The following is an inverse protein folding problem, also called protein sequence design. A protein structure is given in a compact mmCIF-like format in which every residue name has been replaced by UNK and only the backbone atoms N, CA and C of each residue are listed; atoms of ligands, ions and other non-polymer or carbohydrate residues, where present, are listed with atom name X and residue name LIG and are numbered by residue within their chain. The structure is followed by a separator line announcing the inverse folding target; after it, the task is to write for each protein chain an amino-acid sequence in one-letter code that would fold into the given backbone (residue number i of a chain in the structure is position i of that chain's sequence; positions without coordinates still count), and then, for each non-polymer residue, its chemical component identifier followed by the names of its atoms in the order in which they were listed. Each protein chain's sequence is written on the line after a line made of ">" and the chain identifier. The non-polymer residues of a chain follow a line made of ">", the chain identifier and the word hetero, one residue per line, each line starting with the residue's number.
data_IF_456067519187
#
_entry.id   IF_456067519187
#
_cell.length_a   1.000
_cell.length_b   1.000
_cell.length_c   1.000
_cell.angle_alpha   90.00
_cell.angle_beta   90.00
_cell.angle_gamma   90.00
#
_symmetry.space_group_name_H-M   'P 1'
#
loop_
_entity.id
_entity.type
_entity.pdbx_description
1 polymer ?
#
# COMPACT_ATOMS: atom_id res chain seq x y z
N UNK A 1 -43.88 85.95 34.47
CA UNK A 1 -43.85 87.13 34.04
C UNK A 1 -44.28 86.50 32.16
N UNK A 2 -45.38 86.87 31.97
CA UNK A 2 -45.80 87.64 30.37
C UNK A 2 -44.98 87.74 29.44
N UNK A 3 -45.02 86.82 28.13
CA UNK A 3 -46.84 87.38 27.71
C UNK A 3 -46.77 86.56 25.76
N UNK A 4 -47.66 86.22 25.27
CA UNK A 4 -48.17 86.50 24.47
C UNK A 4 -47.91 87.20 23.27
N UNK A 5 -47.94 86.74 21.83
CA UNK A 5 -48.92 86.80 21.41
C UNK A 5 -48.55 86.60 20.07
N UNK A 6 -49.14 85.55 19.19
CA UNK A 6 -50.30 85.78 18.59
C UNK A 6 -49.88 86.38 16.75
N UNK A 7 -50.51 85.55 16.10
CA UNK A 7 -51.39 85.88 14.61
C UNK A 7 -51.02 85.10 13.24
N UNK A 8 -51.32 84.35 13.00
CA UNK A 8 -51.93 84.74 11.30
C UNK A 8 -50.59 83.57 10.34
N UNK A 9 -50.87 82.98 9.31
CA UNK A 9 -51.55 82.36 8.23
C UNK A 9 -50.98 82.91 6.69
N UNK A 10 -50.78 81.93 6.20
CA UNK A 10 -50.51 82.30 5.06
C UNK A 10 -50.39 80.59 4.22
N UNK A 11 -50.94 80.11 4.13
CA UNK A 11 -51.01 78.54 3.02
C UNK A 11 -50.19 78.83 1.57
N UNK A 12 -49.49 77.98 1.41
CA UNK A 12 -48.42 78.25 -0.18
C UNK A 12 -48.21 76.61 -0.43
N UNK A 13 -49.34 76.32 -0.75
CA UNK A 13 -49.43 74.70 -1.79
C UNK A 13 -48.26 74.57 -2.46
N UNK A 14 -46.87 74.43 -2.17
CA UNK A 14 -46.01 73.99 -3.16
C UNK A 14 -46.16 72.62 -3.56
N UNK A 15 -46.49 72.28 -4.31
CA UNK A 15 -46.65 70.77 -5.01
C UNK A 15 -44.65 70.43 -5.14
N UNK A 16 -44.65 69.68 -4.38
CA UNK A 16 -43.07 69.00 -4.44
C UNK A 16 -42.86 67.97 -5.29
N UNK A 17 -43.09 67.95 -6.97
CA UNK A 17 -43.09 66.82 -7.91
C UNK A 17 -42.11 65.94 -7.38
N UNK A 18 -42.48 64.89 -6.82
CA UNK A 18 -41.19 63.19 -6.34
C UNK A 18 -40.77 63.24 -7.33
N UNK A 19 -39.33 63.19 -7.74
CA UNK A 19 -38.50 62.50 -8.54
C UNK A 19 -38.82 60.92 -7.98
N UNK A 20 -39.34 60.27 -8.54
CA UNK A 20 -39.31 58.96 -8.54
C UNK A 20 -37.83 58.44 -8.60
N UNK A 21 -37.03 58.08 -7.88
CA UNK A 21 -35.91 57.26 -8.20
C UNK A 21 -36.35 55.67 -8.70
N UNK A 22 -36.51 55.72 -10.41
CA UNK A 22 -36.55 54.54 -10.97
C UNK A 22 -35.43 53.56 -10.25
N UNK A 23 -35.85 52.44 -9.30
CA UNK A 23 -34.49 51.90 -9.28
C UNK A 23 -34.21 50.86 -10.93
N UNK A 24 -33.44 51.51 -11.55
CA UNK A 24 -32.74 51.36 -12.78
C UNK A 24 -31.93 49.51 -12.20
N UNK A 25 -32.92 48.57 -11.97
CA UNK A 25 -32.85 47.21 -12.32
C UNK A 25 -31.54 47.32 -13.69
N UNK A 26 -30.29 47.02 -12.81
CA UNK A 26 -29.23 46.85 -13.61
C UNK A 26 -29.54 45.56 -13.94
N UNK A 27 -29.50 45.59 -15.56
CA UNK A 27 -29.68 44.34 -16.41
C UNK A 27 -28.15 43.80 -16.16
N UNK A 28 -28.32 42.34 -15.24
CA UNK A 28 -27.41 41.38 -15.16
C UNK A 28 -27.27 41.43 -16.61
N UNK A 29 -25.59 41.38 -16.75
CA UNK A 29 -24.75 41.41 -17.84
C UNK A 29 -25.25 39.68 -18.93
N UNK A 30 -25.82 39.99 -19.80
CA UNK A 30 -26.33 38.58 -20.85
C UNK A 30 -24.72 37.53 -20.93
N UNK A 31 -25.12 36.25 -20.38
CA UNK A 31 -23.53 35.66 -21.04
C UNK A 31 -23.40 35.18 -22.28
N UNK A 32 -22.40 35.38 -22.47
CA UNK A 32 -22.10 34.99 -24.10
C UNK A 32 -21.93 33.86 -23.88
N UNK A 33 -22.54 32.85 -25.29
CA UNK A 33 -22.89 31.58 -25.45
C UNK A 33 -21.86 30.93 -26.91
N UNK A 34 -21.19 30.10 -26.65
CA UNK A 34 -20.45 29.68 -27.62
C UNK A 34 -20.58 28.30 -27.86
N UNK A 35 -21.10 28.36 -29.03
CA UNK A 35 -20.99 27.07 -30.61
C UNK A 35 -19.82 26.65 -30.73
N UNK A 36 -19.64 24.86 -30.43
CA UNK A 36 -18.04 24.61 -30.09
C UNK A 36 -16.99 25.79 -29.68
N UNK A 37 -16.45 25.15 -28.09
CA UNK A 37 -15.13 26.11 -27.79
C UNK A 37 -14.32 25.15 -27.90
N UNK A 38 -12.87 25.60 -28.20
CA UNK A 38 -12.27 24.83 -28.39
C UNK A 38 -10.69 25.76 -27.39
N UNK A 39 -10.14 24.94 -26.39
CA UNK A 39 -9.14 25.82 -25.53
C UNK A 39 -7.50 24.96 -25.60
N UNK A 40 -6.78 25.94 -26.05
CA UNK A 40 -5.34 25.02 -26.24
C UNK A 40 -4.09 26.11 -25.19
N UNK A 41 -3.65 25.30 -24.37
CA UNK A 41 -2.16 26.09 -23.95
C UNK A 41 -1.14 25.34 -24.55
N UNK A 42 -0.07 26.30 -25.23
CA UNK A 42 1.50 25.17 -25.31
C UNK A 42 2.34 26.12 -24.38
N UNK A 43 3.11 25.25 -23.90
CA UNK A 43 4.51 25.07 -23.24
C UNK A 43 5.19 27.23 -24.29
N UNK A 44 6.21 27.11 -23.39
CA UNK A 44 7.23 28.89 -24.01
C UNK A 44 7.83 28.12 -25.45
N UNK A 45 8.09 26.84 -26.11
CA UNK A 45 8.82 26.31 -26.85
C UNK A 45 7.69 26.03 -27.80
N UNK A 46 6.36 26.06 -27.62
CA UNK A 46 5.71 25.78 -28.49
C UNK A 46 4.73 24.69 -28.58
N UNK A 47 5.56 23.83 -27.93
CA UNK A 47 4.66 22.14 -27.41
C UNK A 47 3.28 22.62 -26.80
N UNK A 48 2.29 21.34 -27.33
CA UNK A 48 1.22 21.60 -26.24
C UNK A 48 0.98 20.69 -25.08
N UNK A 49 0.58 21.80 -23.85
CA UNK A 49 0.52 20.76 -22.59
C UNK A 49 -1.15 20.52 -22.20
N UNK A 50 -2.16 21.29 -22.88
CA UNK A 50 -3.69 20.56 -22.78
C UNK A 50 -4.14 21.25 -23.86
N UNK A 51 -5.26 20.15 -24.19
CA UNK A 51 -6.90 21.09 -25.33
C UNK A 51 -7.58 20.04 -24.98
N UNK A 52 -8.75 21.60 -24.79
CA UNK A 52 -10.25 20.88 -24.02
C UNK A 52 -11.44 21.69 -25.02
N UNK A 53 -11.63 20.77 -25.41
CA UNK A 53 -13.29 20.55 -26.83
C UNK A 53 -14.53 20.42 -26.27
N UNK A 54 -15.20 21.29 -26.58
CA UNK A 54 -17.65 21.31 -25.78
C UNK A 54 -17.90 21.58 -27.22
N UNK A 55 -18.89 21.23 -27.03
CA UNK A 55 -20.00 21.15 -27.94
C UNK A 55 -20.49 22.54 -27.30
N UNK A 56 -20.59 22.95 -26.72
CA UNK A 56 -21.07 24.70 -25.62
C UNK A 56 -20.41 25.04 -24.57
N UNK A 57 -20.12 26.12 -24.40
CA UNK A 57 -20.06 27.02 -23.62
C UNK A 57 -20.71 27.91 -23.33
N UNK A 58 -20.88 28.17 -21.95
CA UNK A 58 -21.35 29.98 -21.19
C UNK A 58 -20.49 30.53 -20.49
N UNK A 59 -20.41 32.07 -21.16
CA UNK A 59 -19.50 32.21 -20.05
C UNK A 59 -20.26 33.81 -19.36
N UNK A 60 -19.70 33.57 -18.18
CA UNK A 60 -20.30 34.88 -17.26
C UNK A 60 -19.36 36.24 -17.27
N UNK A 61 -19.42 37.23 -17.70
CA UNK A 61 -18.34 37.79 -17.45
C UNK A 61 -17.88 38.75 -16.15
N UNK A 62 -19.24 38.70 -15.44
CA UNK A 62 -18.84 39.32 -13.86
C UNK A 62 -18.10 38.44 -13.05
N UNK A 63 -18.30 37.16 -13.24
CA UNK A 63 -17.39 36.01 -12.80
C UNK A 63 -16.46 35.66 -12.73
N UNK A 64 -16.26 36.41 -14.42
CA UNK A 64 -15.19 35.04 -14.88
C UNK A 64 -15.12 33.68 -15.41
N UNK A 65 -16.44 33.25 -15.36
CA UNK A 65 -16.50 32.24 -15.06
C UNK A 65 -16.99 31.17 -16.52
N UNK A 66 -16.74 30.32 -17.10
CA UNK A 66 -17.17 29.56 -18.28
C UNK A 66 -17.85 28.30 -18.00
N UNK A 67 -18.83 27.98 -18.23
CA UNK A 67 -19.71 26.65 -17.99
C UNK A 67 -19.61 25.41 -18.98
N UNK A 68 -18.78 25.10 -19.13
CA UNK A 68 -18.76 23.72 -20.38
C UNK A 68 -19.42 22.71 -20.36
N UNK A 69 -20.20 22.56 -21.10
CA UNK A 69 -20.90 20.69 -21.01
C UNK A 69 -20.21 20.07 -22.31
N UNK A 70 -20.06 18.40 -21.48
CA UNK A 70 -19.62 17.53 -22.40
C UNK A 70 -18.24 17.72 -22.79
N UNK A 71 -17.31 18.55 -21.72
CA UNK A 71 -15.75 18.59 -22.31
C UNK A 71 -15.36 17.55 -22.41
N UNK A 72 -14.35 17.42 -23.70
CA UNK A 72 -13.16 16.60 -23.69
C UNK A 72 -11.94 17.25 -23.72
N UNK A 73 -11.36 16.87 -22.93
CA UNK A 73 -10.08 17.40 -22.85
C UNK A 73 -8.62 16.30 -23.42
N UNK A 74 -7.96 16.81 -23.78
CA UNK A 74 -6.50 15.88 -23.41
C UNK A 74 -5.07 16.56 -23.22
N UNK A 75 -4.51 15.92 -22.38
CA UNK A 75 -3.42 15.96 -21.63
C UNK A 75 -2.16 15.30 -22.81
N UNK A 76 -1.05 16.13 -22.95
CA UNK A 76 0.28 16.16 -23.63
C UNK A 76 1.40 15.75 -22.62
N UNK A 77 2.39 14.69 -23.12
CA UNK A 77 3.83 14.80 -22.10
C UNK A 77 4.52 14.49 -23.24
N UNK A 78 5.75 16.10 -23.22
CA UNK A 78 6.98 15.50 -24.30
C UNK A 78 6.18 15.85 -26.04
N UNK A 79 4.79 16.97 -25.75
CA UNK A 79 4.46 17.23 -26.98
C UNK A 79 3.11 16.12 -27.27
N UNK A 80 3.46 14.71 -27.13
CA UNK A 80 2.56 13.64 -27.31
C UNK A 80 1.12 13.45 -26.60
N UNK A 81 0.10 13.18 -26.93
CA UNK A 81 -1.22 12.77 -26.12
C UNK A 81 -1.13 11.79 -24.87
N UNK A 82 -0.77 11.70 -24.12
CA UNK A 82 -0.79 11.02 -22.57
C UNK A 82 -2.42 10.55 -22.16
N UNK A 83 -3.01 11.48 -21.60
CA UNK A 83 -4.16 11.07 -21.20
C UNK A 83 -5.64 11.91 -22.03
N UNK A 84 -6.71 11.48 -21.89
CA UNK A 84 -7.97 12.05 -22.37
C UNK A 84 -9.13 11.53 -21.74
N UNK A 85 -9.20 12.94 -20.74
CA UNK A 85 -10.30 13.73 -19.94
C UNK A 85 -11.49 13.81 -20.25
N UNK A 86 -12.70 12.92 -19.84
CA UNK A 86 -14.02 13.15 -19.96
C UNK A 86 -14.84 13.33 -18.91
N UNK A 87 -15.61 14.71 -18.99
CA UNK A 87 -16.94 15.17 -17.75
C UNK A 87 -17.91 15.04 -18.31
N UNK A 88 -19.37 15.44 -17.46
CA UNK A 88 -20.70 16.04 -18.11
C UNK A 88 -20.29 17.58 -17.67
N UNK A 89 -19.44 18.14 -17.16
CA UNK A 89 -19.53 19.62 -16.68
C UNK A 89 -18.40 20.11 -16.37
N UNK A 90 -17.70 20.93 -17.05
CA UNK A 90 -16.64 21.42 -16.53
C UNK A 90 -16.85 23.41 -16.54
N UNK A 91 -16.10 23.99 -15.52
CA UNK A 91 -16.41 25.10 -14.98
C UNK A 91 -14.79 25.66 -14.84
N UNK A 92 -14.29 26.59 -16.20
CA UNK A 92 -13.41 27.85 -16.01
C UNK A 92 -13.39 28.66 -15.42
N UNK A 93 -12.11 29.09 -14.23
CA UNK A 93 -12.62 30.03 -13.43
C UNK A 93 -11.10 30.65 -13.30
N UNK A 94 -11.64 32.64 -13.76
CA UNK A 94 -10.59 33.29 -13.70
C UNK A 94 -9.86 32.96 -15.26
N UNK A 95 -10.59 32.51 -16.05
CA UNK A 95 -10.30 32.66 -17.40
C UNK A 95 -9.01 31.37 -17.81
N UNK A 96 -9.05 30.80 -17.01
CA UNK A 96 -8.20 29.18 -16.86
C UNK A 96 -7.16 28.96 -15.39
N UNK A 97 -7.60 30.32 -14.86
CA UNK A 97 -6.50 29.87 -13.75
C UNK A 97 -6.93 28.91 -13.13
N UNK A 98 -8.07 28.12 -12.92
CA UNK A 98 -8.89 27.34 -12.46
C UNK A 98 -9.50 26.21 -13.26
N UNK A 99 -9.70 24.65 -13.25
CA UNK A 99 -10.30 24.00 -13.99
C UNK A 99 -11.32 22.96 -13.21
N UNK A 100 -12.11 23.20 -13.10
CA UNK A 100 -12.57 22.08 -12.23
C UNK A 100 -14.24 20.82 -13.23
N UNK A 101 -13.55 19.52 -13.12
CA UNK A 101 -14.30 18.83 -14.04
C UNK A 101 -15.68 18.35 -12.87
N UNK A 102 -16.82 17.89 -12.89
CA UNK A 102 -17.63 17.89 -12.26
C UNK A 102 -18.56 16.97 -12.80
N UNK A 103 -19.37 16.17 -11.70
CA UNK A 103 -20.55 14.98 -12.16
C UNK A 103 -20.36 13.66 -12.28
N UNK A 104 -18.78 13.52 -11.82
CA UNK A 104 -18.14 12.43 -12.80
C UNK A 104 -17.18 12.58 -13.62
N UNK A 105 -15.97 12.03 -13.38
CA UNK A 105 -15.10 12.68 -13.83
C UNK A 105 -14.16 11.01 -14.75
N UNK A 106 -14.08 10.85 -15.74
CA UNK A 106 -12.94 9.32 -16.23
C UNK A 106 -11.78 10.31 -17.05
N UNK A 107 -10.47 10.05 -16.83
CA UNK A 107 -9.38 9.68 -17.34
C UNK A 107 -8.90 8.47 -17.80
N UNK A 108 -8.22 8.53 -18.94
CA UNK A 108 -7.77 7.10 -19.93
C UNK A 108 -6.69 7.27 -20.49
N UNK A 109 -5.77 6.83 -19.98
CA UNK A 109 -4.10 6.85 -20.93
C UNK A 109 -4.44 6.49 -22.39
N UNK A 110 -3.97 7.02 -23.01
CA UNK A 110 -3.88 7.04 -24.44
C UNK A 110 -2.78 5.87 -25.09
N UNK A 111 -1.47 5.38 -24.42
CA UNK A 111 -1.04 4.18 -24.50
C UNK A 111 -1.64 2.68 -24.27
N UNK A 112 -0.76 1.51 -23.85
CA UNK A 112 -0.93 0.39 -23.86
C UNK A 112 -1.25 -0.62 -22.03
N UNK A 113 -0.75 0.72 -21.50
CA UNK A 113 -0.85 0.40 -19.87
C UNK A 113 -2.35 -0.03 -19.41
N UNK A 114 -3.76 0.34 -20.32
CA UNK A 114 -4.96 0.35 -19.81
C UNK A 114 -5.58 1.33 -19.04
N UNK A 115 -4.50 2.19 -18.38
CA UNK A 115 -5.02 2.94 -16.99
C UNK A 115 -6.00 3.45 -16.91
N UNK A 116 -6.99 3.84 -16.25
CA UNK A 116 -8.02 4.31 -16.08
C UNK A 116 -8.17 5.20 -14.94
N UNK A 117 -8.65 6.16 -14.41
CA UNK A 117 -8.36 7.13 -13.48
C UNK A 117 -9.99 7.34 -13.22
N UNK A 118 -10.28 7.76 -11.82
CA UNK A 118 -12.08 8.18 -12.04
C UNK A 118 -11.74 9.25 -10.52
N UNK A 119 -12.50 10.23 -10.56
CA UNK A 119 -13.03 10.96 -9.45
C UNK A 119 -14.54 11.63 -9.85
N UNK A 120 -14.64 11.69 -8.76
CA UNK A 120 -16.49 12.79 -8.64
C UNK A 120 -16.10 13.81 -9.14
N UNK A 121 -15.27 14.32 -8.69
CA UNK A 121 -14.57 16.04 -9.37
C UNK A 121 -13.09 16.18 -9.66
N UNK A 122 -12.89 16.84 -10.15
CA UNK A 122 -11.04 17.11 -10.25
C UNK A 122 -11.03 18.69 -10.71
N UNK A 123 -10.34 19.44 -9.90
CA UNK A 123 -9.20 20.34 -9.67
C UNK A 123 -8.30 20.65 -10.47
N UNK A 124 -8.02 21.22 -11.71
CA UNK A 124 -7.02 21.44 -12.05
C UNK A 124 -6.91 22.69 -11.98
N UNK A 125 -5.42 22.92 -11.78
CA UNK A 125 -4.57 24.07 -11.60
C UNK A 125 -3.38 24.39 -12.47
N UNK A 126 -3.54 24.87 -13.90
CA UNK A 126 -1.97 24.86 -14.99
C UNK A 126 -1.06 25.65 -14.72
N UNK A 127 -0.99 26.56 -13.73
CA UNK A 127 -0.19 27.64 -13.48
C UNK A 127 0.48 26.76 -11.93
N UNK A 128 -0.29 26.01 -11.35
CA UNK A 128 0.59 25.64 -10.34
C UNK A 128 1.19 23.60 -10.67
N UNK A 129 0.81 23.42 -11.77
CA UNK A 129 0.96 22.14 -12.55
C UNK A 129 0.21 20.77 -11.72
N UNK A 130 -0.80 21.21 -10.67
CA UNK A 130 -1.21 20.46 -9.87
C UNK A 130 -2.83 19.74 -10.03
N UNK A 131 -2.94 18.98 -10.01
CA UNK A 131 -4.74 18.42 -10.36
C UNK A 131 -4.91 17.27 -8.99
N UNK A 132 -6.05 17.91 -8.33
CA UNK A 132 -6.63 17.31 -7.01
C UNK A 132 -8.13 16.87 -7.65
N UNK A 133 -8.06 15.42 -7.36
CA UNK A 133 -9.41 14.58 -7.72
C UNK A 133 -9.71 14.22 -6.06
N UNK A 134 -11.29 14.28 -6.21
CA UNK A 134 -12.02 14.58 -4.64
C UNK A 134 -13.16 13.63 -5.41
N UNK A 135 -13.53 12.95 -3.99
CA UNK A 135 -14.93 12.32 -3.77
C UNK A 135 -14.61 10.52 -4.40
N UNK A 136 -14.46 9.86 -4.08
CA UNK A 136 -13.66 7.98 -4.14
C UNK A 136 -12.59 8.56 -5.30
N UNK A 137 -11.99 9.00 -5.67
CA UNK A 137 -10.59 8.71 -6.29
C UNK A 137 -10.22 7.44 -6.38
N UNK A 138 -10.21 6.69 -7.85
CA UNK A 138 -10.03 5.59 -8.13
C UNK A 138 -8.85 5.54 -9.36
N UNK A 139 -8.10 4.86 -9.45
CA UNK A 139 -6.89 4.54 -10.55
C UNK A 139 -7.22 3.22 -10.80
N UNK A 140 -7.04 2.45 -11.98
CA UNK A 140 -6.80 1.01 -12.36
C UNK A 140 -6.03 0.76 -13.32
N UNK A 141 -5.56 -0.14 -13.77
CA UNK A 141 -4.62 -1.06 -15.01
C UNK A 141 -5.17 -2.10 -15.42
N UNK A 142 -4.55 -3.32 -16.00
CA UNK A 142 -4.94 -4.56 -16.16
C UNK A 142 -5.17 -5.31 -14.82
N UNK A 143 -4.56 -5.18 -14.12
CA UNK A 143 -4.50 -6.32 -12.88
C UNK A 143 -4.45 -5.36 -11.38
N UNK A 144 -4.50 -4.07 -11.37
CA UNK A 144 -4.14 -3.15 -10.25
C UNK A 144 -5.65 -2.25 -9.96
N UNK A 145 -5.90 -2.48 -8.87
CA UNK A 145 -6.98 -0.90 -8.71
C UNK A 145 -6.44 -0.47 -7.12
N UNK A 146 -6.13 0.91 -7.27
CA UNK A 146 -6.21 2.01 -5.94
C UNK A 146 -6.84 3.09 -5.75
N UNK A 147 -8.22 2.93 -4.88
CA UNK A 147 -8.84 3.64 -3.93
C UNK A 147 -8.34 4.95 -2.69
N UNK A 148 -8.99 5.89 -2.70
CA UNK A 148 -8.58 6.72 -1.83
C UNK A 148 -9.61 7.77 -2.13
N UNK A 149 -10.02 8.50 -0.76
CA UNK A 149 -11.17 9.64 -0.65
C UNK A 149 -10.60 11.10 -1.65
N UNK A 150 -8.89 10.87 -1.70
CA UNK A 150 -8.53 12.17 -2.16
C UNK A 150 -7.27 11.67 -2.59
N UNK A 151 -7.24 12.24 -4.24
CA UNK A 151 -5.75 11.85 -4.47
C UNK A 151 -5.17 13.81 -5.10
N UNK A 152 -4.08 14.09 -4.99
CA UNK A 152 -3.26 15.08 -5.50
C UNK A 152 -1.78 14.74 -6.26
N UNK A 153 -1.92 15.04 -7.35
CA UNK A 153 -0.76 14.86 -8.33
C UNK A 153 0.02 16.41 -8.49
N UNK A 154 1.12 16.62 -8.09
CA UNK A 154 2.13 17.69 -8.32
C UNK A 154 2.91 17.00 -9.98
N UNK A 155 2.80 17.86 -10.62
CA UNK A 155 3.60 17.13 -12.40
C UNK A 155 5.01 17.78 -11.68
N UNK A 156 5.44 19.28 -11.31
CA UNK A 156 6.70 19.63 -11.61
C UNK A 156 7.75 18.12 -10.12
N UNK A 157 6.96 17.72 -9.77
CA UNK A 157 7.75 16.67 -9.13
C UNK A 157 7.45 15.17 -9.33
N UNK A 158 6.81 15.09 -10.10
CA UNK A 158 6.16 14.07 -10.33
C UNK A 158 5.30 12.82 -9.19
N UNK A 159 5.01 13.75 -8.64
CA UNK A 159 4.63 13.00 -7.35
C UNK A 159 2.99 12.58 -6.99
N UNK A 160 2.47 11.79 -6.79
CA UNK A 160 1.01 11.55 -6.30
C UNK A 160 0.89 10.86 -5.12
N UNK A 161 -0.08 12.22 -4.62
CA UNK A 161 -0.38 11.61 -2.96
C UNK A 161 -2.07 11.15 -2.70
N UNK A 162 -2.06 9.92 -2.15
CA UNK A 162 -3.34 9.58 -2.23
C UNK A 162 -3.61 9.60 -0.35
N UNK A 163 -4.56 10.02 0.01
CA UNK A 163 -5.39 10.51 1.14
C UNK A 163 -6.53 9.82 1.66
N UNK A 164 -6.44 9.70 2.77
CA UNK A 164 -7.72 8.79 3.61
C UNK A 164 -7.64 7.49 2.83
N UNK A 165 -8.41 6.50 3.74
CA UNK A 165 -8.86 5.12 3.05
C UNK A 165 -8.61 4.61 1.91
N UNK A 166 -7.41 4.53 1.75
CA UNK A 166 -5.84 4.32 0.79
C UNK A 166 -6.33 2.64 0.44
N UNK A 167 -6.48 2.29 -0.20
CA UNK A 167 -7.06 0.82 -0.85
C UNK A 167 -6.44 0.39 -1.98
N UNK A 168 -5.24 -0.74 -1.95
CA UNK A 168 -4.66 -1.59 -2.81
C UNK A 168 -5.17 -2.83 -3.03
N UNK A 169 -5.65 -3.38 -4.29
CA UNK A 169 -5.97 -4.44 -4.62
C UNK A 169 -5.51 -4.94 -5.88
N UNK A 170 -5.02 -6.35 -5.87
CA UNK A 170 -4.27 -6.78 -6.99
C UNK A 170 -4.74 -7.99 -7.54
N UNK A 171 -5.06 -8.67 -8.53
CA UNK A 171 -5.59 -9.28 -9.28
C UNK A 171 -4.27 -10.11 -10.36
N UNK A 172 -3.83 -11.40 -9.87
CA UNK A 172 -2.54 -12.04 -10.39
C UNK A 172 -3.14 -12.36 -12.37
N UNK A 173 -4.11 -12.64 -12.85
CA UNK A 173 -4.28 -12.74 -14.56
C UNK A 173 -5.54 -11.86 -14.62
N UNK A 174 -5.19 -10.60 -14.09
CA UNK A 174 -6.21 -9.16 -14.19
C UNK A 174 -7.30 -8.78 -13.96
N UNK A 175 -7.61 -8.10 -13.90
CA UNK A 175 -9.37 -7.30 -13.16
C UNK A 175 -10.41 -8.18 -13.29
N UNK A 176 -11.01 -9.48 -12.00
CA UNK A 176 -12.19 -9.98 -12.29
C UNK A 176 -12.74 -9.57 -10.88
N UNK A 177 -13.82 -8.64 -11.22
CA UNK A 177 -14.95 -8.27 -10.13
C UNK A 177 -15.81 -9.15 -9.86
N UNK A 178 -15.92 -10.57 -9.97
CA UNK A 178 -16.52 -12.11 -9.18
C UNK A 178 -15.67 -12.81 -8.46
N UNK A 179 -14.34 -12.11 -8.39
CA UNK A 179 -13.71 -13.47 -7.59
C UNK A 179 -12.63 -11.92 -6.87
N UNK A 180 -12.31 -12.50 -5.48
CA UNK A 180 -11.44 -11.94 -4.44
C UNK A 180 -10.08 -11.22 -5.41
N UNK A 181 -9.47 -10.14 -4.86
CA UNK A 181 -8.00 -10.09 -5.60
C UNK A 181 -7.09 -10.93 -4.98
N UNK A 182 -6.21 -11.31 -5.15
CA UNK A 182 -4.99 -11.97 -4.33
C UNK A 182 -4.46 -11.06 -3.51
N UNK A 183 -4.26 -10.01 -3.32
CA UNK A 183 -3.78 -8.75 -2.53
C UNK A 183 -4.67 -7.94 -2.17
N UNK A 184 -4.85 -7.34 -1.16
CA UNK A 184 -5.50 -6.64 -0.72
C UNK A 184 -4.75 -5.50 0.28
N UNK A 185 -4.15 -4.35 0.53
CA UNK A 185 -3.53 -3.51 1.03
C UNK A 185 -4.55 -2.53 1.71
N UNK A 186 -4.12 -1.62 2.61
CA UNK A 186 -4.72 -0.41 3.61
C UNK A 186 -3.81 0.54 3.82
N UNK A 187 -4.23 1.49 4.11
CA UNK A 187 -3.04 2.62 4.59
C UNK A 187 -3.81 3.67 5.03
N UNK A 188 -3.18 4.91 5.57
CA UNK A 188 -4.62 6.15 5.87
C UNK A 188 -3.51 7.53 4.43
N UNK A 189 -2.65 7.13 4.20
CA UNK A 189 -1.68 8.13 3.10
C UNK A 189 -0.91 6.76 2.56
N UNK A 190 -0.61 7.32 0.85
CA UNK A 190 0.13 6.55 0.40
C UNK A 190 0.73 7.82 -0.56
N UNK A 191 2.39 7.71 -1.13
CA UNK A 191 2.83 8.47 -1.73
C UNK A 191 3.59 8.03 -2.89
N UNK A 192 3.17 7.99 -4.06
CA UNK A 192 4.34 7.73 -5.18
C UNK A 192 5.00 8.98 -5.89
N UNK A 193 6.16 8.55 -6.28
CA UNK A 193 7.24 8.97 -7.33
C UNK A 193 6.58 8.28 -8.11
N UNK A 194 6.17 9.33 -9.76
CA UNK A 194 5.96 8.07 -11.07
C UNK A 194 7.23 8.49 -11.96
N UNK A 195 7.82 8.93 -11.28
CA UNK A 195 9.30 8.86 -12.11
C UNK A 195 10.09 8.31 -11.89
N UNK A 196 10.81 8.51 -10.22
CA UNK A 196 11.71 7.25 -10.45
C UNK A 196 11.58 5.98 -9.51
N UNK A 197 10.03 6.20 -8.96
CA UNK A 197 9.59 4.87 -8.64
C UNK A 197 9.41 4.91 -7.09
N UNK A 198 10.10 5.75 -6.75
CA UNK A 198 9.74 6.03 -4.44
C UNK A 198 8.05 6.00 -4.27
N UNK A 199 8.55 4.78 -3.36
CA UNK A 199 6.59 4.66 -2.65
C UNK A 199 6.80 4.71 -1.29
N UNK A 200 5.93 5.33 -0.63
CA UNK A 200 5.59 5.81 0.43
C UNK A 200 4.34 5.39 1.35
N UNK A 201 4.48 4.71 2.24
CA UNK A 201 2.89 4.47 2.36
C UNK A 201 2.85 4.61 4.31
N UNK A 202 2.18 5.51 4.99
CA UNK A 202 1.54 5.73 6.20
C UNK A 202 0.53 4.84 6.87
N UNK A 203 0.94 4.25 7.90
CA UNK A 203 -0.57 3.53 8.54
C UNK A 203 -1.19 3.89 9.55
N UNK A 204 -1.55 3.16 10.47
CA UNK A 204 -1.08 1.14 9.91
C UNK A 204 -1.71 0.93 8.88
N UNK A 205 -0.37 -0.03 8.50
CA UNK A 205 -0.48 -0.81 7.69
C UNK A 205 -1.28 -1.81 7.62
N UNK A 206 -2.36 -2.76 6.78
CA UNK A 206 -2.99 -4.08 6.65
C UNK A 206 -2.77 -4.49 5.53
N UNK A 207 -2.27 -5.65 5.23
CA UNK A 207 -2.21 -6.52 4.00
C UNK A 207 -2.88 -7.90 4.09
N UNK A 208 -3.22 -8.02 3.19
CA UNK A 208 -4.07 -9.87 3.12
C UNK A 208 -3.76 -9.93 1.63
N UNK A 209 -2.94 -11.31 1.70
CA UNK A 209 -2.52 -12.06 0.64
C UNK A 209 -3.32 -13.58 0.71
N UNK A 210 -3.48 -13.70 -0.34
CA UNK A 210 -4.38 -15.39 -1.00
C UNK A 210 -3.66 -16.05 -2.38
N UNK A 211 -2.60 -16.69 -1.95
CA UNK A 211 -2.10 -17.36 -2.98
C UNK A 211 -2.60 -19.22 -3.29
N UNK A 212 -3.26 -19.40 -2.42
CA UNK A 212 -4.21 -20.94 -2.35
C UNK A 212 -5.61 -20.37 -1.77
N UNK A 213 -6.57 -21.06 -2.36
CA UNK A 213 -7.83 -21.20 -1.79
C UNK A 213 -7.74 -21.40 0.27
N UNK A 214 -8.72 -20.51 0.92
CA UNK A 214 -8.81 -20.64 1.97
C UNK A 214 -7.66 -20.74 2.77
N UNK A 215 -6.61 -19.81 2.42
CA UNK A 215 -5.23 -19.53 3.15
C UNK A 215 -4.83 -18.03 2.20
N UNK A 216 -5.04 -17.38 4.19
CA UNK A 216 -4.61 -15.86 3.94
C UNK A 216 -3.87 -15.72 4.44
N UNK A 217 -2.52 -14.85 3.91
CA UNK A 217 -1.60 -14.14 5.08
C UNK A 217 -1.87 -12.92 5.63
N UNK A 218 -1.81 -12.37 6.43
CA UNK A 218 -2.29 -11.43 7.01
C UNK A 218 -0.96 -10.76 7.31
N UNK A 219 -0.41 -10.09 6.77
CA UNK A 219 0.68 -8.47 7.29
C UNK A 219 0.21 -7.39 7.39
N UNK A 220 0.95 -6.76 8.59
CA UNK A 220 0.44 -5.54 9.67
C UNK A 220 1.89 -4.87 9.51
N UNK A 221 1.86 -3.63 9.57
CA UNK A 221 3.80 -2.55 9.62
C UNK A 221 2.76 -1.39 10.16
N UNK A 222 3.98 -0.52 10.45
CA UNK A 222 3.64 0.62 11.09
C UNK A 222 3.47 2.04 9.23
N UNK A 223 4.98 1.25 8.92
CA UNK A 223 4.97 2.24 7.62
C UNK A 223 5.59 1.68 6.61
N UNK A 224 5.44 1.73 5.03
CA UNK A 224 6.23 1.04 4.30
C UNK A 224 7.01 2.09 3.23
N UNK A 225 8.14 1.93 2.84
CA UNK A 225 9.26 2.42 2.25
C UNK A 225 9.22 1.71 0.67
N UNK A 226 9.45 2.01 -0.37
CA UNK A 226 9.55 1.17 -1.27
C UNK A 226 10.15 1.96 -2.69
N UNK A 227 10.64 1.06 -3.34
CA UNK A 227 10.64 1.18 -5.39
C UNK A 227 9.94 0.24 -5.66
N UNK A 228 9.17 0.83 -7.05
CA UNK A 228 8.40 0.19 -8.06
C UNK A 228 9.07 -0.26 -8.65
N UNK A 229 10.02 0.48 -9.24
CA UNK A 229 10.96 0.26 -10.59
C UNK A 229 11.78 -0.70 -9.97
N UNK A 230 12.53 -0.24 -8.81
CA UNK A 230 13.27 -1.84 -7.98
C UNK A 230 12.78 -2.70 -7.45
N UNK A 231 11.75 -2.46 -7.82
CA UNK A 231 10.70 -4.01 -7.16
C UNK A 231 11.25 -4.73 -5.91
N UNK A 232 10.65 -3.85 -4.61
CA UNK A 232 11.23 -3.57 -3.64
C UNK A 232 10.27 -3.05 -2.86
N UNK A 233 10.00 -3.70 -1.62
CA UNK A 233 9.64 -3.00 -0.47
C UNK A 233 10.09 -3.47 1.22
N UNK A 234 10.20 -2.39 1.78
CA UNK A 234 10.59 -2.15 3.24
C UNK A 234 9.32 -2.07 4.14
N UNK A 235 9.03 -2.87 5.09
CA UNK A 235 8.09 -2.38 5.88
C UNK A 235 9.00 -2.17 7.11
N UNK A 236 8.34 -1.11 7.95
CA UNK A 236 8.69 -0.57 9.28
C UNK A 236 8.25 -1.40 10.27
N UNK A 237 9.08 -1.32 11.53
CA UNK A 237 8.80 -2.08 12.69
C UNK A 237 7.38 -1.18 13.64
N UNK A 238 6.67 -2.15 13.94
CA UNK A 238 6.56 -3.58 14.08
C UNK A 238 6.02 -4.33 13.23
N UNK A 239 6.63 -5.35 12.27
CA UNK A 239 6.07 -5.89 11.52
C UNK A 239 5.73 -7.52 11.61
N UNK A 240 4.78 -7.78 11.88
CA UNK A 240 3.44 -8.96 11.68
C UNK A 240 2.91 -9.57 10.89
N UNK A 241 3.48 -11.15 10.09
CA UNK A 241 2.62 -11.83 9.52
C UNK A 241 2.78 -12.81 10.35
N UNK A 242 0.85 -13.44 9.83
CA UNK A 242 0.40 -14.57 9.95
C UNK A 242 -0.30 -14.97 9.28
N UNK A 243 -0.88 -16.05 9.10
CA UNK A 243 -1.41 -17.72 8.24
C UNK A 243 -2.03 -18.16 9.17
N UNK A 244 -3.76 -18.06 9.72
CA UNK A 244 -4.34 -18.76 10.72
C UNK A 244 -4.28 -20.19 10.53
N UNK A 245 -4.27 -20.69 9.42
CA UNK A 245 -4.60 -22.21 8.86
C UNK A 245 -3.44 -23.44 9.23
N UNK A 246 -2.04 -22.67 9.05
CA UNK A 246 -0.95 -23.27 9.63
C UNK A 246 -0.48 -22.42 10.61
N UNK A 247 -1.09 -22.39 11.30
CA UNK A 247 -0.71 -21.61 12.60
C UNK A 247 0.57 -20.62 12.54
N UNK A 248 0.59 -20.06 11.25
CA UNK A 248 1.96 -18.90 11.49
C UNK A 248 2.23 -17.92 11.85
N UNK A 249 2.76 -17.45 12.73
CA UNK A 249 2.81 -16.10 13.15
C UNK A 249 4.45 -15.74 13.18
N UNK A 250 5.43 -14.36 12.70
CA UNK A 250 6.36 -14.10 12.50
C UNK A 250 6.15 -12.96 13.02
N UNK A 251 6.74 -12.14 13.67
CA UNK A 251 7.56 -11.03 14.29
C UNK A 251 8.85 -10.64 13.85
N UNK A 252 8.58 -9.46 13.32
CA UNK A 252 10.06 -8.98 12.80
C UNK A 252 9.99 -7.25 13.78
N UNK A 253 10.75 -7.35 13.22
CA UNK A 253 11.56 -5.47 12.86
C UNK A 253 11.46 -5.18 11.52
N UNK A 254 12.17 -4.10 11.30
CA UNK A 254 12.59 -3.90 10.06
C UNK A 254 12.57 -5.16 9.01
N UNK A 255 11.68 -5.36 7.91
CA UNK A 255 11.90 -6.60 6.82
C UNK A 255 11.63 -6.16 5.59
N UNK A 256 12.21 -6.18 4.63
CA UNK A 256 12.42 -6.12 3.36
C UNK A 256 11.73 -7.54 2.18
N UNK A 257 10.91 -6.70 1.39
CA UNK A 257 10.26 -8.20 0.27
C UNK A 257 11.03 -7.65 -0.70
N UNK A 258 11.85 -8.57 -1.71
CA UNK A 258 12.20 -8.34 -2.99
C UNK A 258 10.82 -9.19 -3.95
N UNK A 259 10.09 -8.36 -4.21
CA UNK A 259 8.62 -8.48 -5.37
C UNK A 259 9.03 -9.71 -6.29
N UNK A 260 10.17 -9.43 -7.38
CA UNK A 260 10.27 -9.95 -8.17
C UNK A 260 10.83 -11.34 -8.02
N UNK A 261 11.89 -11.36 -6.92
CA UNK A 261 12.57 -12.42 -6.17
C UNK A 261 11.94 -13.38 -5.26
N UNK A 262 10.59 -13.02 -4.61
CA UNK A 262 9.92 -13.33 -3.70
C UNK A 262 10.80 -13.86 -2.70
N UNK A 263 11.72 -12.59 -2.40
CA UNK A 263 12.46 -13.30 -1.25
C UNK A 263 12.08 -11.76 -0.14
N UNK A 264 12.28 -12.21 1.19
CA UNK A 264 11.77 -11.68 2.62
C UNK A 264 12.93 -11.94 3.12
N UNK A 265 13.64 -11.03 3.56
CA UNK A 265 15.00 -10.55 4.73
C UNK A 265 14.54 -9.51 6.17
N UNK A 266 14.93 -9.42 6.82
CA UNK A 266 14.90 -9.21 8.26
C UNK A 266 16.02 -9.08 8.87
N UNK A 267 17.21 -8.11 9.02
CA UNK A 267 18.90 -7.99 9.86
C UNK A 267 18.02 -7.97 11.56
N UNK A 268 16.61 -7.61 11.91
CA UNK A 268 16.20 -8.02 13.17
C UNK A 268 16.50 -9.33 14.08
N UNK A 269 15.90 -8.93 15.15
CA UNK A 269 15.39 -9.92 16.07
C UNK A 269 13.66 -10.37 15.37
N UNK A 270 14.21 -11.46 15.18
CA UNK A 270 12.87 -12.32 14.37
C UNK A 270 12.09 -13.51 15.77
N UNK A 271 11.25 -13.58 15.97
CA UNK A 271 10.50 -14.41 16.85
C UNK A 271 9.11 -14.77 16.05
N UNK A 272 8.80 -16.34 16.28
CA UNK A 272 7.75 -16.96 14.97
C UNK A 272 7.42 -18.31 15.85
N UNK A 273 5.89 -18.36 15.30
CA UNK A 273 5.87 -19.91 15.32
C UNK A 273 5.09 -20.54 14.34
N UNK A 274 5.35 -21.50 14.15
CA UNK A 274 4.68 -22.56 13.12
C UNK A 274 4.03 -23.68 13.22
N UNK A 275 3.04 -24.39 13.13
CA UNK A 275 2.41 -25.12 14.02
C UNK A 275 2.83 -25.20 15.55
N UNK A 276 3.81 -26.09 15.90
CA UNK A 276 4.16 -26.63 17.36
C UNK A 276 5.59 -25.75 17.29
N UNK A 277 6.43 -25.44 16.35
CA UNK A 277 7.45 -25.18 16.17
C UNK A 277 7.94 -23.62 16.71
N UNK A 278 8.31 -23.12 17.57
CA UNK A 278 8.59 -21.93 17.81
C UNK A 278 10.34 -21.79 17.06
N UNK A 279 10.56 -20.66 16.59
CA UNK A 279 11.71 -20.34 16.21
C UNK A 279 11.81 -18.72 16.14
N UNK A 280 13.19 -18.54 17.15
CA UNK A 280 13.72 -17.44 17.39
C UNK A 280 14.86 -17.07 16.79
N UNK A 281 15.88 -15.90 16.43
CA UNK A 281 17.20 -15.21 16.15
C UNK A 281 16.68 -14.21 15.26
N UNK A 282 17.96 -13.89 14.41
CA UNK A 282 18.29 -12.96 13.44
C UNK A 282 18.47 -13.28 12.14
N UNK A 283 18.60 -12.47 11.57
CA UNK A 283 19.07 -12.22 9.44
C UNK A 283 18.45 -13.25 9.00
N UNK A 284 17.02 -13.43 9.72
CA UNK A 284 15.92 -13.81 8.51
C UNK A 284 15.68 -14.07 7.30
N UNK A 285 16.15 -15.04 6.47
CA UNK A 285 15.68 -15.19 4.71
C UNK A 285 15.19 -16.13 4.91
N UNK A 286 14.12 -15.93 3.89
CA UNK A 286 12.62 -16.66 3.87
C UNK A 286 12.68 -16.20 1.67
N UNK A 287 12.86 -17.40 1.11
CA UNK A 287 13.21 -17.43 -0.44
C UNK A 287 11.94 -18.55 -0.62
N UNK A 288 11.06 -17.78 -1.08
CA UNK A 288 9.28 -18.37 -1.34
C UNK A 288 9.76 -19.29 -2.09
N UNK A 289 9.86 -19.31 -3.60
CA UNK A 289 10.32 -20.38 -5.12
C UNK A 289 10.73 -21.74 -4.50
N UNK A 290 11.95 -21.62 -3.40
CA UNK A 290 12.94 -22.68 -2.69
C UNK A 290 12.27 -23.29 -1.34
N UNK A 291 11.16 -22.97 -1.08
CA UNK A 291 10.40 -23.33 0.24
C UNK A 291 11.46 -22.87 1.14
N UNK A 292 12.48 -22.48 1.37
CA UNK A 292 13.28 -22.09 2.26
C UNK A 292 13.20 -21.08 3.24
N UNK A 293 13.44 -21.26 4.55
CA UNK A 293 14.50 -20.43 5.43
C UNK A 293 14.98 -20.15 6.44
N UNK A 294 16.04 -19.14 6.34
CA UNK A 294 17.13 -19.26 6.99
C UNK A 294 17.49 -18.07 8.31
N UNK A 295 17.52 -18.87 9.15
CA UNK A 295 18.04 -17.65 10.32
C UNK A 295 19.70 -17.74 10.48
N UNK A 296 20.14 -16.60 10.22
CA UNK A 296 21.44 -16.39 9.93
C UNK A 296 22.42 -16.13 11.36
N UNK A 297 22.03 -16.29 12.36
CA UNK A 297 22.08 -16.01 13.63
C UNK A 297 21.27 -16.03 14.72
N UNK A 298 22.20 -17.06 16.08
CA UNK A 298 21.68 -16.84 16.84
C UNK A 298 19.81 -18.01 17.06
N UNK A 299 20.10 -18.72 16.13
CA UNK A 299 19.35 -19.47 15.78
C UNK A 299 18.71 -20.31 17.10
N UNK A 300 17.56 -20.73 17.53
CA UNK A 300 16.71 -21.15 18.09
C UNK A 300 15.49 -21.95 17.82
N UNK A 301 15.52 -22.95 17.50
CA UNK A 301 14.44 -23.72 17.45
C UNK A 301 13.28 -24.66 18.17
N UNK A 302 12.57 -24.18 19.08
CA UNK A 302 12.05 -25.38 19.93
C UNK A 302 10.30 -26.10 19.87
N UNK A 303 10.10 -26.90 19.92
CA UNK A 303 8.95 -27.61 20.12
C UNK A 303 8.67 -28.26 21.22
N UNK A 304 7.65 -29.30 21.51
CA UNK A 304 7.30 -29.96 22.78
C UNK A 304 8.50 -30.98 22.91
N UNK A 305 9.10 -30.83 24.17
CA UNK A 305 10.55 -32.13 24.27
C UNK A 305 12.05 -31.82 23.52
N UNK A 306 11.80 -30.91 22.43
CA UNK A 306 12.99 -30.71 21.84
C UNK A 306 13.26 -29.32 21.95
N UNK A 307 14.45 -29.40 22.20
CA UNK A 307 14.99 -27.68 21.56
C UNK A 307 17.13 -27.83 20.81
N UNK A 308 16.40 -27.30 19.55
CA UNK A 308 17.77 -26.58 18.93
C UNK A 308 18.18 -25.35 19.03
N UNK A 309 19.93 -25.32 19.43
CA UNK A 309 20.41 -24.27 18.92
C UNK A 309 21.49 -24.47 18.68
N UNK A 310 21.58 -23.08 17.81
CA UNK A 310 23.01 -23.13 16.55
C UNK A 310 23.27 -21.89 16.36
N UNK A 311 24.14 -21.48 15.91
CA UNK A 311 24.80 -20.27 15.38
C UNK A 311 23.57 -19.89 13.83
N UNK A 312 23.48 -20.39 13.02
CA UNK A 312 22.59 -20.63 12.13
C UNK A 312 21.73 -22.10 11.37
N UNK A 313 20.41 -21.63 11.31
CA UNK A 313 19.57 -22.60 10.77
C UNK A 313 19.09 -22.68 9.84
N UNK A 314 18.67 -23.85 9.08
CA UNK A 314 18.40 -23.77 7.51
C UNK A 314 16.76 -25.02 7.38
N UNK A 315 15.62 -24.42 7.35
CA UNK A 315 14.71 -25.35 7.17
C UNK A 315 13.89 -25.56 6.05
N UNK A 316 13.50 -26.08 5.32
CA UNK A 316 13.02 -26.50 3.99
C UNK A 316 11.60 -26.76 4.34
N UNK A 317 10.14 -26.40 4.30
CA UNK A 317 8.98 -26.13 4.45
C UNK A 317 8.11 -27.56 4.08
N UNK A 318 8.97 -27.84 2.41
CA UNK A 318 8.26 -28.50 1.56
C UNK A 318 8.78 -29.97 2.30
N UNK A 319 10.22 -30.15 1.76
CA UNK A 319 10.55 -31.30 2.09
C UNK A 319 10.94 -31.74 3.30
N UNK A 320 10.88 -30.73 4.33
CA UNK A 320 11.25 -30.86 5.92
C UNK A 320 12.46 -31.17 6.02
N UNK A 321 13.47 -30.72 5.36
CA UNK A 321 15.59 -30.82 5.40
C UNK A 321 15.78 -29.33 6.20
N UNK A 322 16.18 -29.96 6.96
CA UNK A 322 16.66 -28.97 8.53
C UNK A 322 18.43 -29.16 8.22
N UNK A 323 18.99 -27.81 8.19
CA UNK A 323 20.75 -28.47 8.64
C UNK A 323 20.51 -26.95 9.90
N UNK A 324 21.52 -26.94 10.67
CA UNK A 324 21.98 -25.86 11.84
C UNK A 324 23.50 -26.34 11.52
N UNK A 325 24.08 -25.45 11.85
CA UNK A 325 25.89 -24.88 12.00
C UNK A 325 25.99 -24.29 12.57
N UNK A 326 27.43 -24.20 13.65
CA UNK A 326 28.09 -23.65 14.43
C UNK A 326 27.18 -23.53 15.67
N UNK A 327 28.25 -24.18 17.20
CA UNK A 327 27.53 -24.71 17.99
C UNK A 327 26.54 -25.38 18.55
N UNK A 328 26.18 -26.39 17.53
CA UNK A 328 25.08 -26.85 17.64
C UNK A 328 24.31 -27.79 19.03
N UNK A 329 23.52 -27.29 19.28
CA UNK A 329 23.21 -27.82 20.91
C UNK A 329 21.44 -28.63 20.55
N UNK A 330 21.38 -30.13 20.51
CA UNK A 330 20.16 -30.04 20.53
C UNK A 330 19.47 -31.26 22.22
N UNK A 331 18.57 -30.97 22.28
CA UNK A 331 18.53 -31.57 23.45
C UNK A 331 16.71 -31.95 23.75
N UNK A 332 16.90 -33.30 23.88
CA UNK A 332 15.71 -33.90 23.91
C UNK A 332 14.97 -34.77 25.52
N UNK A 333 13.57 -34.00 25.70
CA UNK A 333 13.67 -33.96 27.12
C UNK A 333 13.31 -35.46 27.40
N UNK A 334 12.52 -35.98 26.61
CA UNK A 334 11.95 -37.54 27.02
C UNK A 334 13.15 -38.46 27.00
N UNK A 335 14.26 -38.37 26.35
CA UNK A 335 14.86 -39.62 26.19
C UNK A 335 16.87 -38.76 27.00
N UNK A 336 15.72 -37.90 27.91
CA UNK A 336 17.24 -37.13 28.54
C UNK A 336 18.49 -36.63 27.73
N UNK A 337 18.41 -36.08 26.77
CA UNK A 337 19.50 -36.65 25.88
C UNK A 337 19.98 -35.00 25.57
N UNK A 338 21.24 -34.56 25.82
CA UNK A 338 22.45 -33.35 25.44
C UNK A 338 23.19 -34.11 24.11
N UNK A 339 22.68 -33.17 22.92
CA UNK A 339 24.14 -33.81 21.79
C UNK A 339 24.69 -32.30 21.31
N UNK A 340 25.62 -32.17 21.21
CA UNK A 340 26.88 -31.14 20.75
C UNK A 340 27.46 -31.54 19.91
N UNK A 341 27.81 -30.82 18.95
CA UNK A 341 28.54 -31.02 17.58
C UNK A 341 28.56 -29.81 16.25
N UNK A 342 29.48 -29.97 15.55
CA UNK A 342 29.41 -28.47 14.80
C UNK A 342 28.43 -28.47 13.78
N UNK A 343 27.24 -29.46 13.28
CA UNK A 343 26.97 -29.44 12.33
C UNK A 343 25.84 -30.04 12.89
N UNK A 344 24.30 -30.29 12.21
CA UNK A 344 23.50 -31.12 12.15
C UNK A 344 22.83 -30.90 10.78
N UNK A 345 22.00 -31.98 10.12
CA UNK A 345 21.63 -32.28 8.98
C UNK A 345 20.52 -33.11 9.28
N UNK A 346 19.23 -33.13 8.70
CA UNK A 346 18.47 -33.95 8.84
C UNK A 346 16.84 -33.46 8.12
N UNK A 347 16.12 -34.90 8.58
CA UNK A 347 14.80 -34.02 7.55
C UNK A 347 13.82 -34.22 9.08
N UNK A 348 12.50 -33.67 9.03
CA UNK A 348 11.94 -32.90 10.24
C UNK A 348 10.67 -34.01 10.53
N UNK A 349 10.56 -34.98 8.85
CA UNK A 349 9.26 -35.66 8.90
C UNK A 349 9.32 -36.67 10.52
N UNK A 350 7.64 -37.87 9.92
CA UNK A 350 7.71 -38.85 11.62
C UNK A 350 8.99 -39.52 11.78
N UNK A 351 9.88 -40.15 10.31
CA UNK A 351 10.82 -40.80 10.45
C UNK A 351 12.04 -40.23 10.75
N UNK A 352 12.09 -38.89 10.99
CA UNK A 352 13.19 -38.20 10.59
C UNK A 352 14.36 -38.39 10.78
N UNK A 353 15.23 -38.82 10.09
CA UNK A 353 16.99 -38.98 10.86
C UNK A 353 17.30 -37.81 10.74
N UNK A 354 18.19 -37.33 12.30
CA UNK A 354 19.25 -36.17 12.10
C UNK A 354 20.56 -36.93 12.14
N UNK A 355 21.42 -36.59 11.51
CA UNK A 355 23.36 -36.77 11.33
C UNK A 355 23.93 -35.52 11.97
N UNK A 356 24.25 -35.73 12.89
CA UNK A 356 24.83 -34.52 13.16
C UNK A 356 27.24 -35.02 12.99
N UNK A 357 27.80 -33.67 13.15
CA UNK A 357 29.24 -33.91 12.55
C UNK A 357 29.74 -33.02 12.96
N UNK A 358 31.06 -33.41 13.10
CA UNK A 358 32.08 -32.32 13.79
C UNK A 358 33.33 -32.32 12.73
N UNK A 359 33.61 -32.15 11.62
CA UNK A 359 35.22 -32.05 11.13
C UNK A 359 35.83 -31.77 11.78
N UNK A 360 36.39 -31.34 12.76
CA UNK A 360 37.63 -30.38 13.11
C UNK A 360 37.15 -30.94 14.89
N UNK A 361 35.93 -31.49 15.28
CA UNK A 361 36.13 -31.84 16.89
C UNK A 361 35.04 -33.00 17.28
N UNK A 362 34.96 -33.20 18.12
CA UNK A 362 34.10 -34.38 18.47
C UNK A 362 32.80 -34.28 18.87
N UNK A 363 31.83 -35.48 18.11
CA UNK A 363 30.42 -35.34 18.63
C UNK A 363 29.95 -35.48 20.14
N UNK A 364 29.76 -35.25 20.99
CA UNK A 364 29.43 -35.55 22.42
C UNK A 364 27.88 -35.01 22.60
N UNK A 365 27.44 -36.53 23.57
CA UNK A 365 26.30 -37.11 23.90
C UNK A 365 26.06 -37.53 24.71
N UNK A 366 25.17 -37.04 25.68
CA UNK A 366 25.12 -36.91 27.26
C UNK A 366 23.97 -37.61 27.24
N UNK A 367 23.43 -38.80 28.24
CA UNK A 367 22.57 -39.36 28.53
C UNK A 367 22.12 -39.55 30.29
N UNK A 368 21.10 -39.10 30.67
CA UNK A 368 20.47 -39.45 31.87
C UNK A 368 20.13 -40.89 31.85
N UNK A 369 20.64 -41.90 32.47
CA UNK A 369 19.35 -42.68 32.63
C UNK A 369 19.02 -43.21 33.97
N UNK A 370 17.70 -43.56 34.46
CA UNK A 370 17.07 -43.34 35.19
C UNK A 370 17.72 -44.78 35.97
N UNK A 371 18.03 -44.18 36.99
CA UNK A 371 18.38 -45.74 38.12
C UNK A 371 17.06 -46.26 38.43
N UNK A 372 16.99 -47.69 37.80
CA UNK A 372 15.48 -48.42 38.16
C UNK A 372 16.21 -49.31 39.71
N UNK A 373 16.21 -48.61 40.72
CA UNK A 373 16.41 -49.44 41.63
C UNK A 373 16.14 -51.21 41.69
N UNK A 374 17.05 -51.61 41.00
CA UNK A 374 16.78 -53.46 40.85
C UNK A 374 16.32 -53.98 42.26
N UNK A 375 15.46 -54.75 42.10
CA UNK A 375 16.04 -56.20 42.88
C UNK A 375 16.17 -57.45 41.84
N UNK A 376 17.12 -58.01 42.25
CA UNK A 376 17.80 -58.82 41.52
C UNK A 376 17.23 -60.13 40.39
N UNK A 377 18.40 -60.32 39.54
CA UNK A 377 19.10 -61.84 38.93
C UNK A 377 19.21 -61.49 37.79
N UNK A 378 20.27 -61.58 37.48
CA UNK A 378 21.09 -61.96 36.05
C UNK A 378 20.54 -62.67 35.07
N UNK A 379 19.53 -62.05 33.94
CA UNK A 379 19.81 -62.95 32.83
C UNK A 379 19.78 -62.07 31.73
N UNK A 380 21.07 -63.26 31.08
CA UNK A 380 21.62 -62.34 29.91
C UNK A 380 20.72 -62.56 28.88
N UNK A 381 20.27 -60.68 28.35
CA UNK A 381 19.61 -61.12 27.32
C UNK A 381 20.34 -59.87 26.05
N UNK A 382 20.75 -60.21 25.21
CA UNK A 382 21.45 -59.66 24.47
C UNK A 382 20.28 -57.84 23.90
N UNK A 383 20.82 -57.00 24.37
CA UNK A 383 19.69 -55.35 23.84
C UNK A 383 19.83 -55.42 22.72
N UNK A 384 18.71 -54.89 22.26
CA UNK A 384 18.21 -54.63 21.24
C UNK A 384 19.49 -53.55 20.46
N UNK A 385 19.86 -53.22 19.18
CA UNK A 385 20.71 -52.29 18.38
C UNK A 385 19.86 -50.90 18.65
N UNK A 386 20.70 -50.16 19.06
CA UNK A 386 20.41 -48.62 19.37
C UNK A 386 19.71 -47.65 17.91
N UNK A 387 18.65 -47.64 17.07
CA UNK A 387 18.51 -46.84 16.17
C UNK A 387 18.39 -45.75 16.68
N UNK A 388 19.26 -44.93 15.81
CA UNK A 388 19.33 -43.32 15.90
C UNK A 388 18.11 -42.97 15.06
#
# INVERSE_FOLDING_TARGET
>A
MKSATSVILCALISAISGCGFSDVEQEKPRPFVFNQLNLRQNSPDGEPLWELRSPSSKYTINDRVSRIKKPIATLFDDGKPSYRIFAPEALVIGDGDQIELVDGVTMRALDDSGQVIKAKKVIWRPSDELLVLEGDAQAYDKANEITADKAVYYAPHHTLNLENNVVLRAWDNGINRTIKPNLIAYSNFAQWNTENGNLHAKGPISGYQSDEPGKVRILTAREINGNAKENWLDFMAPVRIEEPVDRLLINAGKTRYWVEAKKITSNSIVDGVFKDLTVTGSQLEILHDKKQVTIGKDCKLSQPGELLKAMRCRWNWESGAVQATGDVVLKRDELKQETRAQQLSGITTDDGRVVFSSPNDQVRTQLEFKNQDSPTSPQSSSGPPVQF
#
